data_IF_088771006850
#
_entry.id   IF_088771006850
#
_cell.length_a   1.000
_cell.length_b   1.000
_cell.length_c   1.000
_cell.angle_alpha   90.00
_cell.angle_beta   90.00
_cell.angle_gamma   90.00
#
_symmetry.space_group_name_H-M   'P 1'
#
loop_
_entity.id
_entity.type
_entity.pdbx_description
1 polymer ?
#
# COMPACT_ATOMS: atom_id res chain seq x y z
N UNK A 1 -21.50 -5.13 -43.77
CA UNK A 1 -20.74 -4.74 -42.33
C UNK A 1 -21.25 -6.05 -41.31
N UNK A 2 -19.76 -6.09 -40.45
CA UNK A 2 -20.25 -6.68 -39.61
C UNK A 2 -21.59 -6.40 -38.02
N UNK A 3 -21.63 -7.10 -37.70
CA UNK A 3 -22.78 -6.57 -37.02
C UNK A 3 -22.52 -5.85 -35.60
N UNK A 4 -22.74 -4.89 -35.04
CA UNK A 4 -22.67 -4.43 -33.73
C UNK A 4 -22.62 -4.92 -32.63
N UNK A 5 -22.05 -4.82 -31.38
CA UNK A 5 -21.67 -6.07 -30.63
C UNK A 5 -23.44 -5.30 -29.92
N UNK A 6 -23.95 -6.25 -29.05
CA UNK A 6 -24.67 -6.63 -28.29
C UNK A 6 -24.32 -5.54 -27.19
N UNK A 7 -25.64 -5.01 -26.87
CA UNK A 7 -25.43 -4.51 -25.16
C UNK A 7 -24.41 -5.50 -24.30
N UNK A 8 -24.87 -6.92 -23.93
CA UNK A 8 -24.28 -7.24 -23.07
C UNK A 8 -22.54 -7.53 -23.22
N UNK A 9 -22.81 -7.83 -24.66
CA UNK A 9 -21.43 -7.79 -24.81
C UNK A 9 -20.02 -6.89 -24.96
N UNK A 10 -20.91 -5.55 -25.42
CA UNK A 10 -20.24 -4.25 -25.13
C UNK A 10 -19.79 -4.12 -23.79
N UNK A 11 -20.63 -4.40 -22.43
CA UNK A 11 -20.79 -4.20 -21.18
C UNK A 11 -19.34 -4.99 -20.95
N UNK A 12 -20.05 -5.90 -20.99
CA UNK A 12 -18.70 -6.92 -20.71
C UNK A 12 -16.63 -6.93 -21.42
N UNK A 13 -17.11 -6.32 -22.78
CA UNK A 13 -15.89 -5.80 -23.32
C UNK A 13 -15.12 -4.34 -22.62
N UNK A 14 -16.17 -3.83 -22.39
CA UNK A 14 -15.69 -2.17 -21.30
C UNK A 14 -15.14 -2.53 -20.22
N UNK A 15 -15.63 -3.73 -19.33
CA UNK A 15 -15.77 -4.01 -17.99
C UNK A 15 -14.50 -4.52 -17.68
N UNK A 16 -14.09 -5.30 -18.80
CA UNK A 16 -12.49 -5.70 -19.10
C UNK A 16 -11.60 -5.33 -19.22
N UNK A 17 -11.69 -4.16 -20.06
CA UNK A 17 -10.27 -3.24 -20.63
C UNK A 17 -10.47 -2.00 -20.00
N UNK A 18 -8.60 -2.45 -20.21
CA UNK A 18 -7.55 -1.74 -19.05
C UNK A 18 -8.35 -0.10 -19.36
N UNK A 19 -8.18 0.64 -18.34
CA UNK A 19 -8.68 1.45 -17.90
C UNK A 19 -8.58 3.19 -18.23
N UNK A 20 -7.27 3.42 -18.91
CA UNK A 20 -6.72 3.83 -19.92
C UNK A 20 -7.27 3.94 -20.92
N UNK A 21 -7.06 2.60 -21.50
CA UNK A 21 -7.25 2.35 -22.91
C UNK A 21 -8.82 2.56 -23.16
N UNK A 22 -9.77 2.06 -22.32
CA UNK A 22 -11.13 2.57 -21.97
C UNK A 22 -11.30 3.80 -22.17
N UNK A 23 -10.52 4.78 -21.29
CA UNK A 23 -11.38 6.43 -21.57
C UNK A 23 -10.69 6.95 -22.99
N UNK A 24 -9.55 6.38 -23.61
CA UNK A 24 -9.41 6.70 -25.06
C UNK A 24 -10.30 6.43 -25.74
N UNK A 25 -11.12 5.27 -25.86
CA UNK A 25 -11.80 4.81 -26.61
C UNK A 25 -13.08 6.10 -26.38
N UNK A 26 -13.83 5.80 -25.14
CA UNK A 26 -14.85 6.30 -24.64
C UNK A 26 -14.99 7.89 -25.05
N UNK A 27 -14.15 9.05 -25.10
CA UNK A 27 -13.63 10.22 -25.21
C UNK A 27 -13.78 10.69 -26.83
N UNK A 28 -14.16 9.36 -28.09
CA UNK A 28 -14.48 9.53 -28.71
C UNK A 28 -15.33 9.26 -29.34
N UNK A 29 -16.35 8.51 -28.11
CA UNK A 29 -17.66 8.38 -28.38
C UNK A 29 -18.70 8.81 -27.65
N UNK A 30 -19.76 9.97 -28.15
CA UNK A 30 -20.38 10.13 -27.28
C UNK A 30 -22.09 9.61 -26.92
N UNK A 31 -21.84 8.12 -27.47
CA UNK A 31 -23.30 7.08 -27.18
C UNK A 31 -22.45 6.40 -26.08
N UNK A 32 -20.92 6.01 -26.30
CA UNK A 32 -20.29 4.81 -25.82
C UNK A 32 -20.27 6.04 -23.95
N UNK A 33 -20.05 7.39 -24.24
CA UNK A 33 -19.76 7.81 -22.41
C UNK A 33 -21.15 7.80 -21.54
N UNK A 34 -22.35 7.97 -22.21
CA UNK A 34 -23.41 7.65 -21.57
C UNK A 34 -23.61 5.91 -20.59
N UNK A 35 -22.94 4.92 -21.70
CA UNK A 35 -23.11 3.76 -21.16
C UNK A 35 -21.97 3.76 -20.33
N UNK A 36 -20.97 4.26 -20.03
CA UNK A 36 -19.46 3.85 -19.65
C UNK A 36 -20.04 3.78 -17.85
N UNK A 37 -20.42 4.84 -17.97
CA UNK A 37 -20.83 5.97 -17.02
C UNK A 37 -21.90 3.83 -15.43
N UNK A 38 -22.61 3.66 -16.40
CA UNK A 38 -23.11 2.37 -15.84
C UNK A 38 -22.31 1.20 -15.27
N UNK A 39 -21.10 0.92 -16.11
CA UNK A 39 -19.89 0.12 -16.04
C UNK A 39 -18.95 0.08 -14.86
N UNK A 40 -18.68 -0.88 -14.08
CA UNK A 40 -17.69 -0.47 -13.24
C UNK A 40 -16.63 0.02 -13.29
N UNK A 41 -15.55 0.51 -12.56
CA UNK A 41 -14.33 1.38 -13.49
C UNK A 41 -13.35 0.49 -12.30
N UNK A 42 -12.71 0.00 -13.12
CA UNK A 42 -12.09 -0.80 -12.17
C UNK A 42 -10.23 -0.32 -12.45
N UNK A 43 -9.70 0.66 -11.35
CA UNK A 43 -8.35 1.26 -11.65
C UNK A 43 -7.47 0.10 -10.66
N UNK A 44 -6.32 0.06 -11.19
CA UNK A 44 -5.13 -0.87 -10.39
C UNK A 44 -4.36 0.52 -9.55
N UNK A 45 -4.21 1.53 -9.93
CA UNK A 45 -3.67 2.54 -8.85
C UNK A 45 -4.59 3.93 -9.10
N UNK A 46 -4.58 4.90 -8.12
CA UNK A 46 -5.28 5.78 -8.35
C UNK A 46 -4.94 6.97 -7.40
N UNK A 47 -3.80 7.60 -7.90
CA UNK A 47 -3.42 8.90 -7.27
C UNK A 47 -3.88 10.41 -8.10
N UNK A 48 -4.53 11.76 -6.81
CA UNK A 48 -4.93 12.79 -7.29
C UNK A 48 -4.34 13.68 -6.64
N UNK A 49 -3.28 14.56 -7.05
CA UNK A 49 -2.53 16.00 -6.45
C UNK A 49 -2.75 16.83 -6.97
N UNK A 50 -2.48 18.30 -6.87
CA UNK A 50 -2.45 19.51 -6.83
C UNK A 50 -2.22 19.55 -8.34
N UNK A 51 -1.52 18.93 -8.82
CA UNK A 51 -1.17 19.22 -9.85
C UNK A 51 -0.37 17.80 -11.11
N UNK A 52 -0.84 16.67 -10.57
CA UNK A 52 -0.76 15.73 -11.36
C UNK A 52 -2.41 14.77 -10.59
N UNK A 53 -2.38 13.34 -11.90
CA UNK A 53 -3.48 12.58 -11.17
C UNK A 53 -2.39 11.41 -12.13
N UNK A 54 -2.50 10.35 -11.23
CA UNK A 54 -1.63 8.87 -11.82
C UNK A 54 -3.36 7.90 -11.76
N UNK A 55 -3.74 7.44 -13.26
CA UNK A 55 -4.35 6.16 -13.31
C UNK A 55 -3.61 5.20 -13.72
N UNK A 56 -3.31 3.92 -13.49
CA UNK A 56 -3.00 2.61 -13.27
C UNK A 56 -0.85 3.60 -14.05
N UNK A 57 -0.77 3.48 -15.23
CA UNK A 57 0.57 3.67 -16.01
C UNK A 57 0.20 5.42 -16.84
N UNK A 58 -0.78 5.66 -16.62
CA UNK A 58 -0.87 7.09 -16.73
C UNK A 58 -0.62 7.71 -16.01
N UNK A 59 0.14 8.88 -16.33
CA UNK A 59 0.36 10.23 -15.31
C UNK A 59 -0.02 11.66 -16.20
N UNK A 60 -0.70 12.26 -15.46
CA UNK A 60 -1.46 13.73 -16.05
C UNK A 60 -0.78 14.44 -15.61
N UNK A 61 -0.15 15.56 -15.42
CA UNK A 61 0.17 16.58 -15.19
C UNK A 61 -0.38 17.82 -15.38
N UNK A 62 -0.67 18.78 -14.69
CA UNK A 62 -0.89 20.19 -15.04
C UNK A 62 -0.26 21.32 -14.79
N UNK A 63 0.54 22.17 -15.68
CA UNK A 63 1.11 23.10 -15.37
C UNK A 63 0.30 24.17 -16.26
N UNK A 64 0.98 25.41 -15.75
CA UNK A 64 0.38 26.99 -16.37
C UNK A 64 0.36 26.32 -18.06
N UNK A 65 1.48 25.74 -18.98
CA UNK A 65 1.31 25.88 -20.36
C UNK A 65 0.28 24.95 -20.72
N UNK A 66 -0.61 23.68 -19.75
CA UNK A 66 -1.21 23.11 -20.30
C UNK A 66 -1.42 21.86 -19.59
N UNK A 67 -1.75 20.71 -20.79
CA UNK A 67 -1.84 19.15 -19.94
C UNK A 67 -0.68 18.22 -20.35
N UNK A 68 -0.24 18.09 -19.59
CA UNK A 68 0.84 16.93 -20.47
C UNK A 68 0.02 15.52 -19.98
N UNK A 69 0.31 14.30 -20.96
CA UNK A 69 0.12 12.86 -20.40
C UNK A 69 1.07 11.93 -20.90
N UNK A 70 1.53 11.20 -20.37
CA UNK A 70 2.79 10.56 -20.05
C UNK A 70 2.53 9.35 -19.92
N UNK A 71 2.56 7.84 -20.89
CA UNK A 71 2.16 7.21 -20.78
C UNK A 71 2.98 6.05 -21.67
N UNK A 72 4.02 5.20 -20.49
CA UNK A 72 5.06 4.24 -21.29
C UNK A 72 6.40 5.25 -21.80
N UNK A 73 6.85 6.21 -21.19
CA UNK A 73 7.64 7.28 -21.88
C UNK A 73 7.25 8.03 -22.85
N UNK A 74 6.26 7.94 -23.52
CA UNK A 74 5.35 8.44 -24.78
C UNK A 74 4.50 9.76 -24.04
N UNK A 75 5.16 11.39 -24.42
CA UNK A 75 4.68 12.33 -24.31
C UNK A 75 3.61 12.80 -25.23
N UNK A 76 2.13 13.63 -24.99
CA UNK A 76 1.52 14.75 -25.48
C UNK A 76 1.36 15.61 -24.96
N UNK A 77 0.96 16.63 -25.57
CA UNK A 77 0.73 17.92 -24.39
C UNK A 77 -0.56 18.56 -25.08
N UNK A 78 -1.78 19.38 -24.30
CA UNK A 78 -2.41 20.14 -25.17
C UNK A 78 -2.28 21.39 -24.13
N UNK A 79 -2.17 22.37 -24.97
CA UNK A 79 -2.26 24.14 -24.42
C UNK A 79 -3.90 24.19 -24.37
N UNK A 80 -3.88 24.56 -23.31
CA UNK A 80 -5.14 25.58 -22.70
C UNK A 80 -5.26 26.70 -21.45
N UNK A 81 -5.90 27.52 -21.83
CA UNK A 81 -6.00 28.95 -21.60
C UNK A 81 -6.54 28.96 -20.20
N UNK A 82 -6.78 27.79 -19.34
CA UNK A 82 -7.86 28.07 -18.33
C UNK A 82 -6.36 27.91 -16.99
N UNK A 83 -6.67 28.29 -15.34
CA UNK A 83 -5.97 27.60 -14.44
C UNK A 83 -6.25 26.36 -13.91
N UNK A 84 -4.70 26.11 -13.18
CA UNK A 84 -4.33 24.75 -12.87
C UNK A 84 -5.11 24.34 -12.27
N UNK A 85 -5.88 24.38 -11.27
CA UNK A 85 -7.48 23.85 -10.69
C UNK A 85 -8.28 23.51 -11.62
N UNK A 86 -8.58 24.57 -12.76
CA UNK A 86 -9.89 24.14 -13.58
C UNK A 86 -9.36 23.37 -14.35
N UNK A 87 -8.08 22.83 -14.73
CA UNK A 87 -7.55 21.71 -15.66
C UNK A 87 -7.84 20.65 -14.24
N UNK A 88 -7.28 20.33 -13.83
CA UNK A 88 -7.64 19.34 -12.48
C UNK A 88 -8.84 19.02 -11.99
N UNK A 89 -9.80 20.02 -11.53
CA UNK A 89 -11.18 20.23 -11.78
C UNK A 89 -11.83 19.18 -12.92
N UNK A 90 -11.72 19.40 -14.06
CA UNK A 90 -12.08 18.91 -15.27
C UNK A 90 -11.54 17.76 -15.35
N UNK A 91 -9.93 17.63 -15.18
CA UNK A 91 -9.56 15.93 -15.47
C UNK A 91 -10.43 14.92 -14.28
N UNK A 92 -10.75 15.59 -13.21
CA UNK A 92 -11.03 14.65 -11.95
C UNK A 92 -12.68 14.00 -12.29
N UNK A 93 -13.48 15.30 -12.74
CA UNK A 93 -14.66 15.19 -13.02
C UNK A 93 -14.80 13.89 -14.74
N UNK A 94 -13.90 14.00 -15.66
CA UNK A 94 -14.09 13.16 -16.93
C UNK A 94 -13.39 11.54 -16.55
N UNK A 95 -12.45 11.53 -15.56
CA UNK A 95 -11.87 10.23 -15.39
C UNK A 95 -12.75 9.34 -14.12
N UNK A 96 -13.15 10.33 -13.13
CA UNK A 96 -13.90 9.41 -12.04
C UNK A 96 -15.21 9.91 -12.17
N UNK A 97 -15.56 11.29 -11.74
CA UNK A 97 -16.84 11.39 -11.67
C UNK A 97 -17.57 10.78 -12.04
N UNK A 98 -19.27 11.20 -11.62
CA UNK A 98 -20.74 10.38 -12.48
C UNK A 98 -20.70 8.80 -13.20
N UNK A 99 -19.77 7.76 -12.15
CA UNK A 99 -19.55 6.55 -12.15
C UNK A 99 -20.58 5.88 -11.36
N UNK A 100 -21.14 4.77 -11.95
CA UNK A 100 -22.13 4.47 -10.78
C UNK A 100 -21.32 3.42 -9.72
N UNK A 101 -20.20 2.75 -10.04
CA UNK A 101 -19.07 2.22 -9.48
C UNK A 101 -17.36 2.16 -9.77
N UNK A 102 -16.70 2.55 -8.83
CA UNK A 102 -15.54 2.71 -8.99
C UNK A 102 -14.43 1.66 -7.82
N UNK A 103 -14.06 0.82 -8.10
CA UNK A 103 -13.18 0.16 -7.61
C UNK A 103 -11.48 0.34 -8.01
N UNK A 104 -10.94 0.55 -6.82
CA UNK A 104 -9.61 0.78 -7.12
C UNK A 104 -9.04 -0.02 -6.11
N UNK A 105 -7.79 -0.77 -6.60
CA UNK A 105 -6.90 -1.94 -5.83
C UNK A 105 -5.58 -0.79 -4.70
N UNK A 106 -4.77 -0.10 -5.28
CA UNK A 106 -4.28 1.20 -4.28
C UNK A 106 -4.98 2.77 -4.49
N UNK A 107 -5.36 3.36 -3.71
CA UNK A 107 -5.72 4.31 -3.50
C UNK A 107 -4.66 5.67 -2.95
N UNK A 108 -4.11 6.32 -3.89
CA UNK A 108 -2.90 6.70 -3.03
C UNK A 108 -3.51 8.64 -2.60
N UNK A 109 -3.41 8.84 -1.36
CA UNK A 109 -4.59 9.94 -0.87
C UNK A 109 -3.39 10.99 -0.11
N UNK A 110 -2.81 11.59 -0.85
CA UNK A 110 -1.89 12.99 -0.66
C UNK A 110 -2.65 13.99 -0.46
N UNK A 111 -2.59 14.60 0.73
CA UNK A 111 -2.80 15.90 0.84
C UNK A 111 -4.49 16.14 0.88
N UNK A 112 -5.14 17.37 1.64
CA UNK A 112 -6.61 17.76 1.50
C UNK A 112 -7.44 18.52 0.97
N UNK A 113 -6.61 18.39 -0.43
CA UNK A 113 -7.73 19.20 -1.80
C UNK A 113 -8.07 18.26 -2.75
N UNK A 114 -8.20 16.87 -2.58
CA UNK A 114 -8.73 15.84 -3.39
C UNK A 114 -10.39 15.99 -3.00
N UNK A 115 -10.68 16.17 -1.89
CA UNK A 115 -12.28 16.56 -1.78
C UNK A 115 -12.84 17.73 -2.26
N UNK A 116 -12.00 18.61 -2.78
CA UNK A 116 -12.21 20.09 -3.40
C UNK A 116 -12.43 19.84 -4.59
N UNK A 117 -11.90 18.46 -5.14
CA UNK A 117 -12.31 17.99 -6.53
C UNK A 117 -13.46 17.16 -7.19
N UNK A 118 -13.40 16.02 -5.93
CA UNK A 118 -14.41 14.82 -5.97
C UNK A 118 -15.78 15.13 -5.62
N UNK A 119 -16.71 14.58 -6.44
CA UNK A 119 -18.28 15.05 -5.45
C UNK A 119 -18.59 14.17 -4.43
N UNK A 120 -19.69 14.68 -3.79
CA UNK A 120 -19.73 14.32 -2.45
C UNK A 120 -20.06 13.21 -2.23
N UNK A 121 -20.85 12.60 -3.23
CA UNK A 121 -21.06 10.90 -3.36
C UNK A 121 -20.22 9.84 -4.38
N UNK A 122 -19.15 10.51 -4.39
CA UNK A 122 -17.90 9.60 -4.84
C UNK A 122 -18.01 8.70 -3.87
N UNK A 123 -17.52 7.37 -3.83
CA UNK A 123 -17.25 6.30 -3.34
C UNK A 123 -16.21 5.14 -4.11
N UNK A 124 -15.48 4.78 -3.78
CA UNK A 124 -14.44 4.50 -3.93
C UNK A 124 -14.25 2.78 -3.29
N UNK A 125 -14.21 1.90 -3.89
CA UNK A 125 -14.31 0.54 -3.27
C UNK A 125 -12.73 0.28 -3.21
N UNK A 126 -11.93 0.42 -2.31
CA UNK A 126 -10.40 0.41 -2.18
C UNK A 126 -9.36 -1.11 -1.19
N UNK A 127 -8.95 -1.49 -1.65
CA UNK A 127 -8.10 -2.62 -1.06
C UNK A 127 -6.90 -2.41 -0.16
N UNK A 128 -5.71 -1.28 -0.59
CA UNK A 128 -4.85 -0.71 0.03
C UNK A 128 -4.99 0.94 -0.14
N UNK A 129 -4.86 1.51 0.80
CA UNK A 129 -4.81 2.64 0.83
C UNK A 129 -3.41 3.53 1.55
N UNK A 130 -2.94 4.33 0.62
CA UNK A 130 -1.62 5.03 0.64
C UNK A 130 -2.31 6.52 1.22
N UNK A 131 -1.91 6.83 2.62
CA UNK A 131 -2.16 7.79 3.21
C UNK A 131 -0.83 8.32 4.26
N UNK A 132 -0.12 9.30 4.40
CA UNK A 132 0.76 9.44 5.43
C UNK A 132 0.56 10.44 6.28
N UNK A 133 -0.33 11.03 6.64
CA UNK A 133 -0.88 11.86 7.72
C UNK A 133 -1.84 11.21 8.47
N UNK A 134 -2.32 11.34 9.92
CA UNK A 134 -3.54 11.19 10.39
C UNK A 134 -4.91 12.32 9.61
N UNK A 135 -4.71 13.27 9.37
CA UNK A 135 -5.29 14.19 8.75
C UNK A 135 -6.65 13.18 7.36
N UNK A 136 -4.63 12.80 6.58
CA UNK A 136 -5.63 12.18 5.69
C UNK A 136 -6.40 10.43 5.63
N UNK A 137 -6.39 9.99 6.65
CA UNK A 137 -7.07 8.79 7.14
C UNK A 137 -8.59 9.39 7.18
N UNK A 138 -8.24 10.50 8.17
CA UNK A 138 -9.83 11.25 8.25
C UNK A 138 -10.91 11.77 6.82
N UNK A 139 -9.96 12.75 6.08
CA UNK A 139 -10.32 13.07 4.69
C UNK A 139 -10.90 11.55 3.51
N UNK A 140 -10.11 10.42 4.04
CA UNK A 140 -10.04 9.80 2.79
C UNK A 140 -11.34 8.73 3.02
N UNK A 141 -11.88 8.76 4.94
CA UNK A 141 -12.69 7.92 5.05
C UNK A 141 -14.01 8.39 4.75
N UNK A 142 -14.61 9.50 4.24
CA UNK A 142 -15.55 10.30 3.54
C UNK A 142 -15.60 9.79 2.28
N UNK A 143 -14.45 9.50 1.34
CA UNK A 143 -14.56 8.95 0.15
C UNK A 143 -14.46 7.28 -0.33
N UNK A 144 -14.40 6.65 0.89
CA UNK A 144 -13.87 5.25 1.38
C UNK A 144 -15.47 4.55 1.32
N UNK A 145 -15.51 3.40 0.24
CA UNK A 145 -17.23 2.80 0.34
C UNK A 145 -16.79 2.19 1.44
N UNK A 146 -17.74 1.44 2.42
CA UNK A 146 -17.82 0.76 3.50
C UNK A 146 -17.30 -0.44 3.60
N UNK A 147 -17.58 -1.05 2.71
CA UNK A 147 -17.38 -2.48 2.25
C UNK A 147 -15.78 -2.60 1.80
N UNK A 148 -15.24 -1.70 1.68
CA UNK A 148 -13.69 -1.40 1.76
C UNK A 148 -12.91 -2.12 3.11
N UNK A 149 -13.76 -2.13 4.18
CA UNK A 149 -13.10 -1.67 5.49
C UNK A 149 -13.76 -3.65 6.33
N UNK A 150 -12.92 -4.09 7.01
CA UNK A 150 -10.98 -3.58 6.84
C UNK A 150 -10.29 -3.46 5.79
N UNK A 151 -9.76 -2.76 5.85
CA UNK A 151 -8.81 -2.46 4.29
C UNK A 151 -7.82 -3.86 4.51
N UNK A 152 -7.33 -4.28 3.23
CA UNK A 152 -6.29 -5.21 3.36
C UNK A 152 -4.87 -4.45 3.44
N UNK A 153 -4.60 -3.51 3.04
CA UNK A 153 -3.33 -2.93 3.36
C UNK A 153 -3.50 -1.51 3.65
N UNK A 154 -2.67 -0.84 4.36
CA UNK A 154 -2.33 0.22 4.63
C UNK A 154 -1.14 0.79 4.91
N UNK A 155 -0.85 2.18 3.74
CA UNK A 155 0.44 2.73 3.70
C UNK A 155 0.73 3.95 4.55
N UNK A 156 1.51 4.15 5.61
CA UNK A 156 1.92 4.83 6.37
C UNK A 156 3.45 5.45 6.74
N UNK A 157 3.28 6.58 7.29
CA UNK A 157 4.69 6.49 8.25
C UNK A 157 4.60 6.53 9.39
N UNK A 158 5.41 6.26 10.38
CA UNK A 158 5.36 6.12 11.81
C UNK A 158 5.29 7.42 12.89
N UNK A 159 4.07 7.49 12.18
CA UNK A 159 3.70 8.69 13.32
C UNK A 159 2.82 8.27 14.61
N UNK A 160 3.24 8.79 15.75
CA UNK A 160 1.79 8.18 16.91
C UNK A 160 0.52 8.68 16.78
N UNK A 161 0.53 9.49 15.64
CA UNK A 161 -1.45 10.11 15.87
C UNK A 161 -1.93 9.37 14.56
N UNK A 162 -0.96 8.58 13.39
CA UNK A 162 -0.93 7.58 12.72
C UNK A 162 -1.69 6.07 13.14
N UNK A 163 -1.31 5.43 14.27
CA UNK A 163 -1.45 4.48 15.17
C UNK A 163 -2.70 4.25 15.79
N UNK A 164 -3.19 5.58 16.12
CA UNK A 164 -4.58 5.87 16.50
C UNK A 164 -5.59 5.92 15.77
N UNK A 165 -5.10 5.67 14.59
CA UNK A 165 -6.76 5.78 13.73
C UNK A 165 -7.25 4.26 13.61
N UNK A 166 -8.65 4.41 13.38
CA UNK A 166 -8.85 2.99 13.11
C UNK A 166 -8.70 2.72 11.74
N UNK A 167 -8.86 2.87 10.91
CA UNK A 167 -8.13 2.44 9.50
C UNK A 167 -6.62 2.01 9.89
N UNK A 168 -5.78 2.49 10.44
CA UNK A 168 -4.79 1.67 10.62
C UNK A 168 -5.09 0.20 11.27
N UNK A 169 -5.28 0.44 12.42
CA UNK A 169 -5.70 -0.48 13.33
C UNK A 169 -6.27 -1.58 12.88
N UNK A 170 -7.48 -1.45 12.31
CA UNK A 170 -8.51 -2.42 11.40
C UNK A 170 -7.78 -3.57 9.78
N UNK A 171 -6.48 -2.86 9.26
CA UNK A 171 -5.66 -3.35 8.51
C UNK A 171 -4.67 -4.86 8.35
N UNK A 172 -5.28 -5.28 7.96
CA UNK A 172 -4.75 -6.57 7.88
C UNK A 172 -2.91 -6.26 7.80
N UNK A 173 -2.48 -5.60 6.39
CA UNK A 173 -1.13 -5.67 6.78
C UNK A 173 -0.76 -4.07 6.56
N UNK A 174 -0.15 -3.67 7.53
CA UNK A 174 0.23 -1.98 7.92
C UNK A 174 1.78 -1.92 7.08
N UNK A 175 1.92 -1.35 6.29
CA UNK A 175 3.46 -0.87 5.86
C UNK A 175 3.67 0.41 6.00
N UNK A 176 5.10 0.42 7.13
CA UNK A 176 5.31 1.69 7.46
C UNK A 176 6.61 2.36 6.66
N UNK A 177 6.43 2.83 6.10
CA UNK A 177 7.61 3.69 5.12
C UNK A 177 8.97 4.63 6.24
N UNK A 178 9.88 4.42 7.09
CA UNK A 178 10.92 4.37 7.70
C UNK A 178 11.59 5.72 7.02
N UNK A 179 10.93 6.88 6.93
CA UNK A 179 11.83 8.17 6.00
C UNK A 179 12.74 8.23 6.98
N UNK A 180 14.00 9.29 6.36
CA UNK A 180 15.00 9.45 6.92
C UNK A 180 14.58 10.10 8.55
N UNK A 181 15.12 10.17 9.67
CA UNK A 181 15.34 11.05 10.79
C UNK A 181 14.00 10.01 11.81
N UNK A 182 13.10 8.93 11.22
CA UNK A 182 12.00 8.39 11.93
C UNK A 182 12.79 6.92 12.54
N UNK A 183 12.76 7.13 14.19
CA UNK A 183 13.12 5.69 14.85
C UNK A 183 12.02 5.29 15.24
N UNK A 184 11.81 3.74 15.32
CA UNK A 184 10.40 3.03 15.82
C UNK A 184 11.08 2.74 17.27
N UNK A 185 10.52 2.73 18.11
CA UNK A 185 10.85 2.69 19.23
C UNK A 185 10.15 1.74 19.82
N UNK A 186 10.28 0.90 20.90
CA UNK A 186 9.40 0.54 21.76
C UNK A 186 7.86 0.27 21.95
N UNK A 187 7.70 1.08 22.52
CA UNK A 187 7.03 1.99 23.10
C UNK A 187 5.62 1.85 21.56
N UNK A 188 6.13 2.23 20.38
CA UNK A 188 5.63 2.37 19.15
C UNK A 188 5.48 1.03 18.65
N UNK A 189 6.31 0.24 18.78
CA UNK A 189 5.96 -1.28 17.95
C UNK A 189 4.75 -1.97 18.63
N UNK A 190 4.90 -1.88 20.44
CA UNK A 190 3.66 -2.15 20.99
C UNK A 190 2.32 -1.72 20.47
N UNK A 191 2.39 -0.42 19.94
CA UNK A 191 0.93 -0.47 19.68
C UNK A 191 0.60 -1.09 18.24
N UNK A 192 1.52 -1.55 17.55
CA UNK A 192 0.76 -2.43 16.51
C UNK A 192 0.06 -3.92 16.81
N UNK A 193 -1.08 -3.75 16.36
CA UNK A 193 -1.86 -4.96 16.50
C UNK A 193 -2.22 -5.97 15.15
N UNK A 194 -1.66 -5.24 13.79
CA UNK A 194 -1.94 -5.25 13.03
C UNK A 194 -1.82 -7.16 12.44
N UNK A 195 -2.13 -8.21 11.84
CA UNK A 195 -1.32 -9.23 11.55
C UNK A 195 -0.16 -9.15 10.96
N UNK A 196 0.28 -8.50 9.80
CA UNK A 196 1.65 -8.35 9.39
C UNK A 196 2.27 -6.71 9.41
N UNK A 197 3.22 -6.42 9.71
CA UNK A 197 3.87 -4.73 9.41
C UNK A 197 4.80 -5.53 8.98
N UNK A 198 4.95 -4.31 8.01
CA UNK A 198 6.37 -4.18 6.75
C UNK A 198 6.64 -3.08 7.12
N UNK A 199 8.31 -2.99 7.35
CA UNK A 199 9.33 -1.97 7.66
C UNK A 199 10.01 -1.52 6.52
N UNK A 200 9.26 -0.89 5.72
CA UNK A 200 10.26 -0.28 4.70
C UNK A 200 11.31 0.33 4.87
N UNK A 201 12.32 0.99 4.14
CA UNK A 201 13.75 1.77 4.12
C UNK A 201 14.23 1.38 5.93
N UNK A 202 13.94 0.14 6.25
CA UNK A 202 14.48 0.09 7.45
C UNK A 202 16.54 0.17 7.50
N UNK A 203 16.57 0.39 8.55
CA UNK A 203 17.92 0.09 9.09
C UNK A 203 18.05 -0.55 10.63
N UNK A 204 19.18 -1.13 10.84
CA UNK A 204 19.27 -1.45 12.56
C UNK A 204 19.24 -0.80 13.16
N UNK A 205 19.55 0.61 13.24
CA UNK A 205 19.89 1.84 13.52
C UNK A 205 18.83 1.85 13.93
N UNK A 206 17.52 1.98 13.04
CA UNK A 206 16.10 2.67 12.79
C UNK A 206 15.03 1.69 13.89
N UNK A 207 15.69 1.04 14.49
CA UNK A 207 14.34 0.02 15.44
C UNK A 207 14.86 -0.52 16.54
N UNK A 208 13.49 -0.76 17.24
CA UNK A 208 14.14 -1.45 18.84
C UNK A 208 13.25 -2.79 18.51
N UNK A 209 13.89 -4.13 17.38
CA UNK A 209 12.85 -5.21 17.43
C UNK A 209 14.15 -6.21 18.16
N UNK A 210 15.15 -6.28 19.23
CA UNK A 210 15.60 -6.65 19.88
C UNK A 210 14.64 -6.39 21.39
N UNK A 211 14.66 -4.90 21.91
CA UNK A 211 14.16 -4.71 23.15
C UNK A 211 13.01 -5.42 22.92
N UNK A 212 12.01 -5.36 21.78
CA UNK A 212 10.56 -5.42 21.64
C UNK A 212 10.23 -7.06 21.43
N UNK A 213 11.37 -8.10 21.54
CA UNK A 213 11.42 -9.63 21.70
C UNK A 213 11.69 -9.50 23.05
N UNK A 214 12.19 -9.26 24.01
CA UNK A 214 12.85 -9.20 25.18
C UNK A 214 11.66 -8.75 26.34
N UNK A 215 11.18 -7.70 25.74
CA UNK A 215 9.77 -6.84 27.03
C UNK A 215 8.78 -8.20 26.48
N UNK A 216 8.54 -8.80 25.32
CA UNK A 216 7.53 -10.25 24.78
C UNK A 216 8.02 -11.42 26.08
N UNK A 217 9.33 -11.50 25.80
CA UNK A 217 9.62 -12.87 26.94
C UNK A 217 9.74 -12.42 27.89
N UNK A 218 10.01 -11.27 28.82
CA UNK A 218 10.03 -10.79 29.99
C UNK A 218 8.55 -11.38 30.42
N UNK A 219 7.14 -10.54 29.80
CA UNK A 219 6.26 -10.32 29.99
C UNK A 219 4.89 -11.82 29.95
N UNK A 220 6.05 -12.35 28.96
CA UNK A 220 5.27 -13.75 28.09
C UNK A 220 4.09 -13.18 27.57
N UNK A 221 4.08 -12.25 26.79
CA UNK A 221 3.16 -12.02 26.52
C UNK A 221 3.14 -12.07 25.12
N UNK A 222 2.20 -12.52 23.90
CA UNK A 222 2.61 -12.91 22.71
C UNK A 222 2.47 -11.65 21.57
N UNK A 223 3.65 -11.73 20.93
CA UNK A 223 4.07 -10.83 20.00
C UNK A 223 2.57 -10.53 18.83
N UNK A 224 1.97 -11.53 18.74
CA UNK A 224 0.72 -11.31 17.49
C UNK A 224 0.70 -10.91 16.29
N UNK A 225 1.77 -10.24 15.67
CA UNK A 225 2.40 -9.69 15.05
C UNK A 225 3.33 -10.27 14.03
N UNK A 226 3.32 -10.40 12.90
CA UNK A 226 4.74 -10.90 12.07
C UNK A 226 5.35 -9.33 11.29
N UNK A 227 6.15 -9.27 11.96
CA UNK A 227 7.29 -8.33 11.50
C UNK A 227 8.04 -8.54 10.02
N UNK A 228 8.13 -7.81 8.95
CA UNK A 228 8.70 -8.03 7.64
C UNK A 228 9.80 -6.84 7.47
N UNK A 229 11.16 -7.30 7.52
CA UNK A 229 11.98 -6.26 7.06
C UNK A 229 12.20 -6.60 5.75
N UNK A 230 12.51 -6.38 4.71
CA UNK A 230 12.78 -5.76 3.34
C UNK A 230 14.46 -5.01 3.22
N UNK A 231 14.81 -5.48 2.23
CA UNK A 231 16.33 -4.75 2.37
C UNK A 231 16.61 -5.41 1.19
N UNK A 232 17.44 -4.50 0.06
CA UNK A 232 17.89 -4.38 -0.95
C UNK A 232 19.57 -4.85 -0.65
N UNK A 233 19.51 -4.37 0.35
CA UNK A 233 21.40 -4.36 0.89
C UNK A 233 21.48 -5.22 2.06
N UNK A 234 22.61 -6.49 1.30
CA UNK A 234 22.88 -7.63 2.04
C UNK A 234 23.51 -7.24 3.60
N UNK A 235 23.94 -6.05 3.82
CA UNK A 235 25.23 -5.45 4.42
C UNK A 235 24.35 -5.30 5.67
N UNK A 236 22.40 -4.57 5.51
CA UNK A 236 21.69 -4.36 6.13
C UNK A 236 21.20 -5.86 7.09
N UNK A 237 20.95 -6.76 6.03
CA UNK A 237 20.28 -8.46 6.83
C UNK A 237 21.39 -8.56 7.42
N UNK A 238 22.96 -8.61 7.27
CA UNK A 238 23.87 -9.29 8.37
C UNK A 238 23.84 -8.69 9.46
N UNK A 239 23.79 -7.23 9.64
CA UNK A 239 24.17 -6.14 10.52
C UNK A 239 22.90 -6.31 11.72
N UNK A 240 21.91 -6.61 10.79
CA UNK A 240 20.69 -6.43 12.08
C UNK A 240 20.79 -8.29 12.41
N UNK A 241 21.05 -9.31 11.53
CA UNK A 241 20.91 -10.48 12.11
C UNK A 241 22.54 -10.87 12.85
N UNK A 242 23.42 -10.02 12.79
CA UNK A 242 24.66 -9.84 13.68
C UNK A 242 23.73 -9.05 14.81
N UNK A 243 23.31 -8.28 15.55
CA UNK A 243 22.62 -8.23 16.75
C UNK A 243 21.54 -8.85 16.85
N UNK A 244 20.61 -9.81 16.67
CA UNK A 244 19.91 -10.96 17.09
C UNK A 244 21.04 -12.07 18.01
N UNK A 245 22.23 -12.31 16.64
CA UNK A 245 23.25 -13.40 17.58
C UNK A 245 24.05 -12.79 18.93
N UNK A 246 23.78 -11.48 18.60
CA UNK A 246 24.81 -10.87 19.93
C UNK A 246 24.14 -10.92 21.22
N UNK A 247 22.24 -10.59 20.91
CA UNK A 247 21.28 -10.72 21.62
C UNK A 247 20.35 -12.51 22.20
N UNK A 248 20.58 -13.27 21.01
CA UNK A 248 19.86 -14.15 21.25
C UNK A 248 20.70 -16.18 20.63
N UNK A 249 22.15 -15.43 21.10
CA UNK A 249 22.98 -16.87 20.54
C UNK A 249 22.40 -18.32 21.08
N UNK A 250 21.37 -18.10 22.49
CA UNK A 250 21.76 -19.61 22.93
C UNK A 250 20.60 -20.31 22.18
N UNK A 251 19.97 -19.20 21.18
CA UNK A 251 18.52 -19.70 20.73
C UNK A 251 18.65 -20.31 19.01
N UNK A 252 19.84 -20.27 18.80
CA UNK A 252 20.15 -20.56 17.40
C UNK A 252 19.39 -21.96 17.00
N UNK A 253 18.92 -22.24 15.55
CA UNK A 253 18.33 -23.55 15.23
C UNK A 253 18.02 -23.60 14.02
N UNK A 254 18.02 -25.06 13.59
CA UNK A 254 17.65 -24.93 12.15
C UNK A 254 16.15 -24.29 11.67
N UNK A 255 15.41 -24.19 12.47
CA UNK A 255 13.77 -24.36 12.22
C UNK A 255 13.18 -25.00 11.05
N UNK A 256 13.68 -26.59 11.48
CA UNK A 256 13.37 -27.57 10.86
C UNK A 256 11.47 -27.87 11.06
N UNK A 257 11.24 -27.85 9.76
CA UNK A 257 9.46 -27.90 9.46
C UNK A 257 9.01 -26.36 8.98
N UNK A 258 10.29 -25.65 8.88
CA UNK A 258 9.79 -24.12 8.24
C UNK A 258 9.84 -24.31 6.82
N UNK A 259 9.22 -24.37 5.91
CA UNK A 259 8.85 -24.18 4.36
C UNK A 259 9.50 -22.59 3.64
N UNK A 260 10.49 -22.33 3.90
CA UNK A 260 10.58 -21.03 3.54
C UNK A 260 11.90 -21.34 2.44
N UNK A 261 12.61 -20.55 1.77
CA UNK A 261 13.59 -20.21 1.09
C UNK A 261 14.63 -19.23 1.79
N UNK A 262 15.13 -20.27 2.90
CA UNK A 262 16.14 -19.14 3.69
C UNK A 262 17.27 -18.68 3.04
N UNK A 263 18.06 -18.23 3.35
CA UNK A 263 19.51 -17.22 2.73
C UNK A 263 20.64 -18.42 3.57
N UNK A 264 21.37 -18.60 2.80
CA UNK A 264 22.01 -19.94 2.94
C UNK A 264 23.19 -19.33 3.89
N UNK A 265 23.53 -19.76 5.07
CA UNK A 265 24.75 -18.94 6.02
C UNK A 265 24.04 -18.00 6.55
N UNK A 266 23.52 -17.64 6.96
CA UNK A 266 22.98 -16.92 7.54
C UNK A 266 22.05 -17.27 8.96
N UNK A 267 21.62 -17.28 9.88
CA UNK A 267 21.47 -17.34 11.39
C UNK A 267 19.93 -17.49 11.37
N UNK A 268 19.55 -18.23 11.84
CA UNK A 268 17.95 -19.02 12.07
C UNK A 268 17.73 -18.68 13.89
N UNK A 269 16.71 -18.27 14.60
CA UNK A 269 16.72 -18.20 16.17
C UNK A 269 14.87 -18.91 15.95
N UNK A 270 14.80 -19.55 17.51
CA UNK A 270 13.53 -19.76 18.10
C UNK A 270 13.29 -19.35 19.82
N UNK A 271 12.88 -18.13 19.30
CA UNK A 271 12.87 -17.67 20.95
C UNK A 271 11.70 -17.55 21.86
N UNK A 272 11.89 -18.86 22.94
CA UNK A 272 10.39 -18.99 23.32
C UNK A 272 10.32 -17.42 24.13
N UNK A 273 8.89 -17.62 24.09
CA UNK A 273 8.61 -16.20 25.21
C UNK A 273 7.89 -17.34 25.97
N UNK A 274 6.70 -18.11 26.04
CA UNK A 274 5.90 -19.01 26.84
C UNK A 274 6.05 -20.44 26.91
N UNK A 275 5.50 -21.00 27.52
CA UNK A 275 5.23 -22.52 27.32
C UNK A 275 4.65 -23.00 25.64
N UNK A 276 3.97 -21.94 25.52
CA UNK A 276 3.29 -22.83 24.12
C UNK A 276 3.52 -21.55 23.06
N UNK A 277 3.80 -20.41 23.27
CA UNK A 277 4.09 -19.77 22.11
C UNK A 277 5.93 -18.80 22.32
N UNK A 278 6.32 -18.98 20.99
CA UNK A 278 7.83 -18.67 20.64
C UNK A 278 7.73 -17.67 19.17
N UNK A 279 9.17 -16.81 19.23
CA UNK A 279 9.31 -15.97 18.06
C UNK A 279 10.31 -16.47 17.25
N UNK A 280 10.15 -16.89 15.84
CA UNK A 280 11.29 -17.29 14.75
C UNK A 280 11.95 -16.04 13.93
N UNK A 281 13.10 -15.92 14.13
CA UNK A 281 14.15 -14.45 13.26
C UNK A 281 14.65 -15.47 12.27
N UNK A 282 14.37 -14.90 11.07
CA UNK A 282 15.14 -15.95 9.80
C UNK A 282 15.31 -14.84 8.39
N UNK A 283 16.07 -14.89 8.31
CA UNK A 283 16.03 -14.03 6.80
C UNK A 283 15.55 -15.48 5.37
N UNK A 284 15.08 -14.81 4.55
CA UNK A 284 14.44 -15.41 3.39
C UNK A 284 14.87 -14.30 2.15
N UNK A 285 15.03 -15.55 0.73
CA UNK A 285 15.52 -14.87 -0.58
C UNK A 285 13.67 -14.58 -0.94
N UNK A 286 13.72 -13.59 -1.87
CA UNK A 286 12.66 -13.29 -2.87
C UNK A 286 12.83 -13.88 -3.66
N UNK A 287 11.64 -14.67 -4.15
CA UNK A 287 11.99 -15.75 -5.69
C UNK A 287 11.53 -14.47 -6.77
N UNK A 288 10.80 -13.25 -6.82
CA UNK A 288 10.55 -12.18 -7.87
C UNK A 288 11.64 -11.27 -8.35
N UNK A 289 12.84 -11.58 -8.03
CA UNK A 289 13.82 -10.53 -7.65
C UNK A 289 14.00 -9.47 -6.93
N UNK A 290 12.84 -9.42 -6.13
CA UNK A 290 12.30 -8.37 -5.31
C UNK A 290 13.60 -8.20 -3.96
N UNK A 291 13.53 -7.58 -2.84
CA UNK A 291 14.70 -7.36 -1.74
C UNK A 291 14.54 -8.67 -0.96
N UNK A 292 15.12 -9.40 -0.46
CA UNK A 292 15.83 -10.30 1.11
C UNK A 292 14.95 -9.51 1.66
N UNK A 293 14.38 -10.66 2.65
CA UNK A 293 13.48 -9.86 3.81
C UNK A 293 14.13 -10.32 5.28
N UNK A 294 14.25 -9.88 6.28
CA UNK A 294 14.19 -10.53 7.31
C UNK A 294 12.56 -10.84 7.93
N UNK A 295 12.69 -11.51 8.51
CA UNK A 295 11.03 -12.65 9.43
C UNK A 295 11.67 -12.49 10.63
N UNK A 296 10.17 -11.49 11.54
CA UNK A 296 10.02 -11.84 12.66
C UNK A 296 8.99 -12.60 13.27
N UNK A 297 8.47 -13.23 13.24
CA UNK A 297 7.35 -14.41 12.94
C UNK A 297 6.84 -15.18 14.44
N UNK A 298 5.79 -14.71 15.04
CA UNK A 298 5.34 -15.38 16.44
C UNK A 298 5.07 -16.57 15.93
N UNK A 299 5.11 -17.60 16.48
CA UNK A 299 4.57 -19.31 15.78
C UNK A 299 4.06 -19.59 17.92
N UNK A 300 2.67 -20.03 17.68
CA UNK A 300 2.38 -20.49 18.60
C UNK A 300 2.29 -22.35 18.41
N UNK A 301 2.35 -22.68 19.92
CA UNK A 301 2.42 -24.20 19.40
C UNK A 301 0.89 -25.03 19.80
N UNK A 302 0.51 -24.82 18.83
CA UNK A 302 -0.75 -25.94 18.20
C UNK A 302 -0.77 -26.57 16.98
#
# INVERSE_FOLDING_TARGET
MPLPLSYPGLKCVLENLEAVKRVHIIGRSPSLQKIDKLIPYCLENLCVDFHEMTINNLLITCNEDGVKFEMNWKRLSRQKLETQNDKMKKLVNFYICGRSKTRVNKLDWFYSLLPCFLAVDTKFRVNTLYALLCEDFELSRSFIDSRSFPLKTVVTIPEPSNFDSQIVKSAETLILYLLIDRTLTVEDLKKLNNKTVVLEYCSSSIIDMIPLIQYHVETKDDIRTTFVIPSNYEGVINEMLSEFEQAFDEFRCDLDGVNERFIPGLSKFSIPINGDSKIHVYAIENPDEGPNKIIVKPVSGF
#
